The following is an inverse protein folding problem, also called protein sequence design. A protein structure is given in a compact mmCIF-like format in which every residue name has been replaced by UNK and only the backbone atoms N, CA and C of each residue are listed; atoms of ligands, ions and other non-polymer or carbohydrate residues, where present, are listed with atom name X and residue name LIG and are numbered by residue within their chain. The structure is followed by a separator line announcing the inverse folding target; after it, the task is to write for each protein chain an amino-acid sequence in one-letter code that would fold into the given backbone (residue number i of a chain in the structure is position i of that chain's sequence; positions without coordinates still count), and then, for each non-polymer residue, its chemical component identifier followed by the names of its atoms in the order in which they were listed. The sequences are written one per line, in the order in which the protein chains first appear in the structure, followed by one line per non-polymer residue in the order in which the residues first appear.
data_IF_722814259163
#
_entry.id   IF_722814259163
#
_cell.length_a   1.000
_cell.length_b   1.000
_cell.length_c   1.000
_cell.angle_alpha   90.00
_cell.angle_beta   90.00
_cell.angle_gamma   90.00
#
_symmetry.space_group_name_H-M   'P 1'
#
loop_
_entity.id
_entity.type
_entity.pdbx_description
1 polymer ?
#
# COMPACT_ATOMS: atom_id res chain seq x y z
N UNK A 1 -0.02 -8.60 -23.54
CA UNK A 1 -0.22 -10.08 -23.52
C UNK A 1 0.98 -10.55 -22.86
N UNK A 2 0.77 -11.15 -21.79
CA UNK A 2 1.45 -11.70 -20.76
C UNK A 2 1.95 -12.98 -21.75
N UNK A 3 3.57 -13.32 -21.96
CA UNK A 3 4.08 -14.48 -22.42
C UNK A 3 3.45 -15.65 -21.32
N UNK A 4 3.16 -17.13 -21.73
CA UNK A 4 2.07 -17.56 -21.49
C UNK A 4 3.03 -18.91 -20.56
N UNK A 5 4.47 -19.05 -20.86
CA UNK A 5 4.77 -20.03 -20.00
C UNK A 5 4.72 -20.74 -18.78
N UNK A 6 3.91 -21.76 -19.06
CA UNK A 6 3.68 -22.11 -17.72
C UNK A 6 2.21 -21.53 -16.98
N UNK A 7 1.49 -21.15 -17.51
CA UNK A 7 0.48 -20.69 -16.86
C UNK A 7 -0.63 -21.69 -16.43
N UNK A 8 -1.53 -21.83 -15.17
CA UNK A 8 -2.74 -22.48 -15.63
C UNK A 8 -3.61 -21.74 -15.74
N UNK A 9 -4.36 -22.48 -16.60
CA UNK A 9 -5.33 -21.88 -17.21
C UNK A 9 -6.75 -21.68 -16.39
N UNK A 10 -6.98 -22.29 -15.28
CA UNK A 10 -7.56 -22.54 -14.07
C UNK A 10 -7.40 -21.33 -13.21
N UNK A 11 -8.01 -20.26 -12.75
CA UNK A 11 -7.74 -19.35 -11.83
C UNK A 11 -8.19 -19.61 -10.14
N UNK A 12 -8.28 -21.05 -10.64
CA UNK A 12 -8.29 -21.69 -8.61
C UNK A 12 -7.26 -22.61 -8.21
N UNK A 13 -6.55 -22.79 -9.24
CA UNK A 13 -5.14 -24.00 -9.83
C UNK A 13 -3.76 -22.72 -9.05
N UNK A 14 -3.39 -22.93 -8.32
CA UNK A 14 -1.84 -22.57 -7.79
C UNK A 14 -0.66 -23.59 -8.57
N UNK A 15 0.02 -22.51 -9.22
CA UNK A 15 1.75 -23.47 -9.62
C UNK A 15 1.80 -24.58 -8.02
N UNK A 16 2.70 -25.29 -7.87
CA UNK A 16 4.07 -25.51 -7.23
C UNK A 16 4.50 -24.46 -6.78
N UNK A 17 5.16 -23.56 -7.66
CA UNK A 17 6.04 -22.66 -7.26
C UNK A 17 4.84 -21.39 -6.02
N UNK A 18 3.60 -21.25 -6.71
CA UNK A 18 2.67 -19.97 -5.87
C UNK A 18 2.71 -20.69 -4.12
N UNK A 19 2.72 -22.29 -4.55
CA UNK A 19 2.50 -22.90 -3.20
C UNK A 19 3.64 -22.71 -2.00
N UNK A 20 4.85 -22.81 -2.74
CA UNK A 20 6.08 -22.35 -1.88
C UNK A 20 6.36 -21.22 -1.87
N UNK A 21 5.83 -20.26 -2.18
CA UNK A 21 6.15 -18.60 -1.94
C UNK A 21 4.79 -18.44 -0.77
N UNK A 22 3.55 -19.03 -1.05
CA UNK A 22 2.75 -18.79 0.35
C UNK A 22 3.16 -19.22 1.46
N UNK A 23 3.88 -20.76 1.39
CA UNK A 23 4.67 -21.31 2.54
C UNK A 23 5.52 -20.38 3.30
N UNK A 24 6.59 -20.05 2.29
CA UNK A 24 7.49 -18.56 2.38
C UNK A 24 6.98 -17.77 3.65
N UNK A 25 6.12 -16.66 2.82
CA UNK A 25 5.48 -15.95 3.65
C UNK A 25 5.10 -16.12 4.71
N UNK A 26 4.42 -17.28 4.48
CA UNK A 26 3.61 -17.79 5.63
C UNK A 26 4.77 -18.01 6.80
N UNK A 27 5.69 -18.84 6.62
CA UNK A 27 6.59 -18.77 7.74
C UNK A 27 7.14 -17.80 8.65
N UNK A 28 7.68 -16.97 7.26
CA UNK A 28 8.12 -15.50 7.76
C UNK A 28 7.23 -14.67 8.77
N UNK A 29 5.83 -14.50 8.49
CA UNK A 29 4.91 -13.76 9.23
C UNK A 29 4.56 -14.57 10.30
N UNK A 30 4.74 -15.68 10.52
CA UNK A 30 4.61 -16.66 12.18
C UNK A 30 5.87 -16.53 12.65
N UNK A 31 6.97 -15.83 12.00
CA UNK A 31 8.18 -16.02 12.81
C UNK A 31 8.81 -17.17 13.25
N UNK A 32 8.37 -18.07 11.60
CA UNK A 32 9.29 -19.59 11.12
C UNK A 32 10.52 -18.70 10.70
N UNK A 33 11.64 -20.03 9.89
CA UNK A 33 12.59 -19.73 9.09
C UNK A 33 11.76 -20.23 7.98
N UNK A 34 11.83 -19.67 6.64
CA UNK A 34 11.55 -20.12 5.78
C UNK A 34 12.59 -20.84 4.77
N UNK A 35 12.40 -21.30 3.86
CA UNK A 35 13.68 -21.79 2.61
C UNK A 35 14.62 -20.91 2.33
N UNK A 36 14.14 -19.47 2.52
CA UNK A 36 14.75 -18.39 2.07
C UNK A 36 14.20 -17.15 2.19
N UNK A 37 14.38 -15.91 2.92
CA UNK A 37 13.69 -15.01 3.09
C UNK A 37 12.66 -14.47 1.91
N UNK A 38 11.53 -14.21 1.76
CA UNK A 38 10.54 -13.83 1.20
C UNK A 38 10.95 -12.59 0.33
N UNK A 39 11.15 -12.43 -0.83
CA UNK A 39 11.43 -11.14 -1.55
C UNK A 39 10.17 -10.07 -2.40
N UNK A 40 9.66 -9.16 -2.26
CA UNK A 40 8.79 -8.23 -3.23
C UNK A 40 9.00 -7.10 -3.15
N UNK A 41 8.38 -6.46 -4.17
CA UNK A 41 8.60 -4.35 -4.30
C UNK A 41 7.69 -4.06 -4.53
N UNK A 42 7.49 -2.60 -4.74
CA UNK A 42 6.48 -1.70 -5.34
C UNK A 42 7.02 -1.04 -6.24
N UNK A 43 6.77 -0.94 -7.63
CA UNK A 43 7.36 -0.64 -8.83
C UNK A 43 6.66 0.26 -9.69
N UNK A 44 7.05 1.32 -9.36
CA UNK A 44 6.65 2.87 -9.81
C UNK A 44 6.86 2.84 -11.90
N UNK A 45 5.52 3.36 -12.60
CA UNK A 45 5.50 2.70 -14.02
C UNK A 45 6.79 3.57 -14.51
N UNK A 46 7.71 4.58 -14.25
CA UNK A 46 8.61 5.36 -14.83
C UNK A 46 9.77 4.04 -14.31
N UNK A 47 10.22 3.72 -13.13
CA UNK A 47 10.91 2.58 -12.83
C UNK A 47 10.64 1.28 -14.04
N UNK A 48 9.51 0.94 -14.27
CA UNK A 48 9.76 -0.04 -15.00
C UNK A 48 9.21 0.34 -16.71
N UNK A 49 9.10 1.53 -16.79
CA UNK A 49 9.98 2.26 -18.33
C UNK A 49 11.43 1.74 -18.56
N UNK A 50 11.87 2.06 -17.78
CA UNK A 50 13.72 2.91 -17.40
C UNK A 50 14.03 1.47 -17.25
N UNK A 51 13.63 0.41 -16.99
CA UNK A 51 14.19 -1.21 -16.39
C UNK A 51 14.18 -1.67 -17.62
N UNK A 52 12.94 -1.54 -18.21
CA UNK A 52 12.82 -2.53 -19.45
C UNK A 52 13.69 -1.92 -20.74
N UNK A 53 14.10 -0.42 -20.85
CA UNK A 53 15.28 0.15 -21.62
C UNK A 53 15.90 -0.22 -21.36
N UNK A 54 16.82 0.24 -20.16
CA UNK A 54 18.17 -0.50 -19.84
C UNK A 54 18.59 -1.82 -19.93
N UNK A 55 17.89 -2.57 -19.45
CA UNK A 55 18.23 -4.13 -20.06
C UNK A 55 17.58 -4.58 -21.29
N UNK A 56 17.00 -4.36 -22.13
CA UNK A 56 16.67 -4.20 -23.52
C UNK A 56 15.40 -5.44 -23.44
N UNK A 57 14.22 -5.44 -22.30
CA UNK A 57 13.36 -6.57 -22.24
C UNK A 57 11.84 -5.75 -23.47
N UNK A 58 11.07 -7.07 -23.29
CA UNK A 58 10.19 -6.80 -23.88
C UNK A 58 9.10 -5.63 -23.00
N UNK A 59 8.58 -4.54 -23.93
CA UNK A 59 7.59 -3.32 -23.74
C UNK A 59 6.88 -4.28 -22.69
N UNK A 60 6.19 -5.42 -22.48
CA UNK A 60 4.76 -6.00 -21.96
C UNK A 60 5.68 -6.25 -20.53
N UNK A 61 7.64 -6.66 -20.52
CA UNK A 61 8.11 -7.33 -19.51
C UNK A 61 7.30 -6.42 -18.02
N UNK A 62 7.48 -7.65 -17.32
CA UNK A 62 6.87 -7.19 -15.45
C UNK A 62 7.83 -7.73 -14.56
N UNK A 63 8.35 -6.85 -13.55
CA UNK A 63 9.41 -7.14 -12.28
C UNK A 63 9.15 -8.02 -11.56
N UNK A 64 7.80 -8.40 -11.34
CA UNK A 64 7.32 -9.55 -10.68
C UNK A 64 7.31 -10.85 -11.06
N UNK A 65 7.06 -11.04 -12.43
CA UNK A 65 7.39 -12.60 -13.39
C UNK A 65 9.27 -12.87 -13.49
N UNK A 66 9.99 -11.50 -14.04
CA UNK A 66 11.25 -11.58 -14.72
C UNK A 66 12.25 -11.65 -13.03
N UNK A 67 11.62 -11.44 -11.86
CA UNK A 67 12.75 -11.72 -10.46
C UNK A 67 12.20 -12.66 -9.94
N UNK A 68 10.79 -13.63 -10.53
CA UNK A 68 9.90 -14.56 -9.09
C UNK A 68 9.34 -13.73 -7.77
N UNK A 69 9.03 -12.65 -7.95
CA UNK A 69 9.01 -12.46 -6.89
C UNK A 69 7.78 -12.89 -5.91
N UNK A 70 7.90 -12.61 -4.32
CA UNK A 70 7.19 -14.09 -3.88
C UNK A 70 5.71 -13.59 -3.69
N UNK A 71 5.27 -12.43 -3.49
CA UNK A 71 3.66 -11.67 -3.49
C UNK A 71 3.63 -10.20 -3.81
N UNK A 72 2.04 -9.91 -4.19
CA UNK A 72 1.92 -9.12 -4.80
C UNK A 72 0.86 -8.71 -3.90
N UNK A 73 0.82 -7.30 -4.40
CA UNK A 73 -0.86 -6.41 -3.76
C UNK A 73 -1.75 -5.87 -4.84
N UNK A 74 -2.95 -6.08 -4.24
CA UNK A 74 -3.85 -5.61 -5.56
C UNK A 74 -4.83 -4.52 -4.52
N UNK A 75 -5.51 -3.68 -5.81
CA UNK A 75 -5.99 -2.48 -5.13
C UNK A 75 -7.27 -1.98 -5.88
N UNK A 76 -8.45 -2.18 -5.11
CA UNK A 76 -10.40 -1.79 -5.06
C UNK A 76 -10.17 -0.46 -5.79
N UNK A 77 -11.06 0.08 -6.04
CA UNK A 77 -11.77 0.92 -6.12
C UNK A 77 -11.63 1.56 -5.09
N UNK A 78 -10.98 2.34 -4.43
CA UNK A 78 -11.32 2.98 -3.23
C UNK A 78 -11.46 4.70 -2.97
N UNK A 79 -11.85 5.10 -4.72
CA UNK A 79 -12.54 6.30 -4.66
C UNK A 79 -13.69 7.27 -4.06
N UNK A 80 -13.86 7.62 -3.14
CA UNK A 80 -15.04 8.00 -2.21
C UNK A 80 -16.31 8.24 -3.39
N UNK A 81 -15.86 8.73 -4.45
CA UNK A 81 -16.87 8.84 -5.67
C UNK A 81 -16.12 8.20 -6.73
N UNK A 82 -17.31 7.08 -7.35
CA UNK A 82 -17.04 6.18 -8.23
C UNK A 82 -17.51 7.01 -10.07
N UNK A 83 -16.56 7.86 -10.33
CA UNK A 83 -16.49 8.64 -11.56
C UNK A 83 -15.89 8.64 -12.54
N UNK A 84 -16.01 8.57 -13.78
CA UNK A 84 -15.11 8.79 -14.58
C UNK A 84 -14.05 10.09 -14.20
N UNK A 85 -12.91 9.80 -14.67
CA UNK A 85 -12.03 11.11 -14.01
C UNK A 85 -12.13 12.20 -15.30
N UNK A 86 -12.19 13.49 -14.78
CA UNK A 86 -12.39 14.72 -15.49
C UNK A 86 -11.41 14.78 -16.16
N UNK A 87 -10.59 15.23 -17.20
CA UNK A 87 -9.69 15.96 -17.91
C UNK A 87 -9.87 17.65 -18.25
N UNK A 88 -9.37 18.14 -17.37
CA UNK A 88 -8.92 19.44 -17.65
C UNK A 88 -7.86 20.23 -18.48
N UNK A 89 -7.05 19.20 -18.31
CA UNK A 89 -5.76 19.88 -19.56
C UNK A 89 -5.21 18.72 -19.94
N UNK A 90 -4.92 18.68 -21.03
CA UNK A 90 -3.90 17.63 -21.36
C UNK A 90 -3.57 17.96 -22.95
N UNK A 91 -1.64 17.44 -23.05
CA UNK A 91 -0.74 17.99 -23.78
C UNK A 91 0.14 17.14 -23.95
N UNK A 92 0.88 17.08 -25.14
CA UNK A 92 2.18 16.12 -24.91
C UNK A 92 3.05 15.70 -24.40
N UNK A 93 3.19 16.97 -23.07
CA UNK A 93 4.47 16.86 -21.79
C UNK A 93 3.33 16.61 -20.81
N UNK A 94 2.12 17.15 -20.55
CA UNK A 94 0.99 16.91 -18.83
C UNK A 94 -0.11 16.69 -19.29
N UNK A 95 -0.52 16.36 -18.12
CA UNK A 95 -2.06 15.90 -17.63
C UNK A 95 -2.96 16.30 -16.73
N UNK A 96 -3.80 17.13 -16.47
CA UNK A 96 -4.50 17.98 -15.24
C UNK A 96 -6.12 16.88 -15.17
N UNK A 97 -6.09 16.40 -14.20
CA UNK A 97 -7.03 15.50 -14.12
C UNK A 97 -7.95 15.87 -13.00
N UNK A 98 -8.86 15.71 -12.49
CA UNK A 98 -10.01 15.75 -11.33
C UNK A 98 -10.19 14.48 -11.25
N UNK A 99 -9.87 13.54 -10.10
CA UNK A 99 -10.16 12.21 -9.69
C UNK A 99 -11.56 11.99 -8.82
N UNK A 100 -11.83 10.62 -8.87
CA UNK A 100 -12.71 10.19 -7.23
C UNK A 100 -12.72 10.76 -5.92
N UNK A 101 -11.34 10.79 -6.16
CA UNK A 101 -11.37 11.88 -4.57
C UNK A 101 -11.58 13.58 -4.65
N UNK A 102 -12.03 13.74 -5.94
CA UNK A 102 -12.34 15.48 -6.14
C UNK A 102 -10.93 16.04 -6.44
N UNK A 103 -9.71 15.57 -6.33
CA UNK A 103 -8.20 16.13 -6.42
C UNK A 103 -7.73 16.52 -7.80
N UNK A 104 -7.70 17.74 -8.08
CA UNK A 104 -7.05 18.02 -8.88
C UNK A 104 -5.35 17.71 -9.10
N UNK A 105 -5.28 16.79 -9.61
CA UNK A 105 -3.91 15.95 -10.10
C UNK A 105 -3.05 16.33 -11.31
N UNK A 106 -2.32 17.16 -11.25
CA UNK A 106 -1.48 17.35 -12.25
C UNK A 106 0.05 16.47 -12.32
N UNK A 107 0.03 15.66 -13.77
CA UNK A 107 1.08 14.86 -14.05
C UNK A 107 1.29 15.19 -14.96
N UNK A 108 2.92 15.51 -14.65
CA UNK A 108 4.11 15.86 -16.05
C UNK A 108 4.87 14.43 -16.13
N UNK A 109 5.09 14.29 -17.65
CA UNK A 109 5.31 12.57 -17.93
C UNK A 109 6.52 12.91 -17.82
N UNK A 110 7.60 14.02 -17.39
CA UNK A 110 8.99 13.55 -17.17
C UNK A 110 9.48 13.36 -15.56
N UNK A 111 8.02 13.66 -14.84
CA UNK A 111 8.07 13.59 -13.25
C UNK A 111 8.09 12.31 -13.16
N UNK A 112 8.10 11.18 -12.04
CA UNK A 112 7.94 10.40 -11.42
C UNK A 112 6.45 10.41 -10.40
N UNK A 113 6.47 11.47 -9.95
CA UNK A 113 5.26 12.16 -8.76
C UNK A 113 4.46 13.31 -9.58
N UNK A 114 2.88 12.54 -9.24
CA UNK A 114 2.12 13.41 -9.84
C UNK A 114 1.86 14.51 -8.82
N UNK A 115 1.02 16.24 -8.70
CA UNK A 115 1.17 17.03 -7.62
C UNK A 115 -0.13 17.44 -7.36
N UNK A 116 -0.97 17.07 -6.84
CA UNK A 116 -2.06 17.84 -6.26
C UNK A 116 -2.19 19.06 -6.00
N UNK A 117 -3.32 19.97 -6.69
CA UNK A 117 -2.85 21.30 -7.00
C UNK A 117 -4.67 21.93 -5.79
N UNK A 118 -5.18 21.58 -6.13
CA UNK A 118 -6.60 21.75 -5.38
C UNK A 118 -7.40 20.60 -4.93
N UNK A 119 -8.57 20.82 -4.48
CA UNK A 119 -9.77 19.71 -4.11
C UNK A 119 -11.23 20.69 -3.53
N UNK A 120 -12.12 19.29 -4.68
CA UNK A 120 -13.80 19.85 -4.33
C UNK A 120 -13.93 19.90 -3.06
N UNK A 121 -13.43 19.41 -1.97
CA UNK A 121 -13.58 19.49 -0.11
C UNK A 121 -12.35 20.33 0.09
N UNK A 122 -12.22 22.10 -0.31
CA UNK A 122 -11.27 22.83 0.16
C UNK A 122 -11.06 23.49 1.08
N UNK A 123 -12.97 23.52 2.23
CA UNK A 123 -13.11 23.75 3.12
C UNK A 123 -13.79 23.05 4.08
N UNK A 124 -13.50 22.83 5.31
CA UNK A 124 -13.66 22.40 6.65
C UNK A 124 -14.92 21.88 5.97
N UNK A 125 -16.18 23.24 5.84
CA UNK A 125 -17.67 22.41 5.76
C UNK A 125 -17.85 21.68 5.02
N UNK A 126 -17.37 21.79 3.56
CA UNK A 126 -17.23 20.75 2.35
C UNK A 126 -17.15 19.45 2.90
N UNK A 127 -16.33 19.46 3.62
CA UNK A 127 -15.16 17.96 4.06
C UNK A 127 -16.21 17.33 4.86
N UNK A 128 -17.02 18.22 5.87
CA UNK A 128 -17.61 17.37 6.67
C UNK A 128 -19.18 17.57 6.25
N UNK A 129 -19.61 18.00 5.44
CA UNK A 129 -21.04 17.91 4.17
C UNK A 129 -20.57 16.56 3.54
N UNK A 130 -19.16 16.21 3.30
CA UNK A 130 -18.91 15.61 2.21
C UNK A 130 -19.79 14.35 2.03
N UNK A 131 -20.64 13.88 1.15
CA UNK A 131 -21.35 12.36 0.84
C UNK A 131 -20.47 11.58 0.03
N UNK A 132 -20.27 10.06 0.33
CA UNK A 132 -19.41 9.61 -0.50
C UNK A 132 -20.45 8.42 -1.12
N UNK A 133 -20.30 8.02 -2.38
CA UNK A 133 -20.61 6.69 -2.83
C UNK A 133 -20.56 5.39 -1.92
N UNK A 134 -21.63 4.55 -1.65
CA UNK A 134 -21.79 3.14 -0.94
C UNK A 134 -20.12 2.59 -0.69
N UNK A 135 -19.54 2.69 0.10
CA UNK A 135 -18.36 1.56 0.33
C UNK A 135 -18.47 0.13 0.01
N UNK A 136 -19.76 -0.54 -0.33
CA UNK A 136 -20.02 -1.63 -0.52
C UNK A 136 -20.48 -1.53 -2.55
N UNK A 137 -20.00 -0.87 -2.34
CA UNK A 137 -20.67 -0.49 -4.40
C UNK A 137 -19.99 -1.69 -5.18
N UNK A 138 -20.53 -2.42 -5.74
CA UNK A 138 -20.25 -3.57 -6.49
C UNK A 138 -19.58 -2.97 -7.44
N UNK A 139 -19.80 -2.02 -7.89
CA UNK A 139 -18.53 -1.47 -9.18
C UNK A 139 -16.94 -1.29 -8.58
N UNK A 140 -16.73 -1.18 -7.33
CA UNK A 140 -15.33 -1.31 -6.84
C UNK A 140 -14.74 -1.97 -7.00
N UNK A 141 -15.12 -3.31 -7.29
CA UNK A 141 -14.75 -4.97 -7.18
C UNK A 141 -14.73 -5.50 -8.55
N UNK A 142 -15.84 -5.22 -9.38
CA UNK A 142 -16.46 -6.28 -10.38
C UNK A 142 -16.51 -5.53 -12.04
N UNK A 143 -16.33 -4.02 -11.79
CA UNK A 143 -16.20 -3.45 -13.06
C UNK A 143 -14.74 -2.51 -13.16
N UNK A 144 -14.63 -2.27 -13.93
CA UNK A 144 -13.81 -2.09 -14.86
C UNK A 144 -14.18 0.14 -14.51
N UNK A 145 -12.79 0.78 -14.34
CA UNK A 145 -13.56 2.12 -14.22
C UNK A 145 -11.93 2.87 -13.38
N UNK A 146 -12.42 4.48 -13.75
CA UNK A 146 -11.02 4.88 -13.00
C UNK A 146 -10.77 4.75 -12.02
N UNK A 147 -9.74 5.33 -11.09
CA UNK A 147 -9.05 4.35 -9.74
C UNK A 147 -8.04 5.20 -9.88
N UNK A 148 -7.79 6.21 -8.30
CA UNK A 148 -6.85 6.93 -8.10
C UNK A 148 -5.54 6.35 -7.43
N UNK A 149 -6.11 5.27 -6.42
CA UNK A 149 -4.99 4.13 -5.84
C UNK A 149 -4.42 3.76 -6.59
N UNK A 150 -4.80 2.89 -7.87
CA UNK A 150 -4.54 2.09 -8.41
C UNK A 150 -3.64 2.60 -9.73
N UNK A 151 -3.26 3.86 -9.49
CA UNK A 151 -1.80 4.16 -10.22
C UNK A 151 -0.89 4.72 -9.18
N UNK A 152 -0.73 3.41 -8.30
CA UNK A 152 0.69 3.89 -7.83
C UNK A 152 2.28 4.44 -8.37
N UNK A 153 2.49 5.68 -7.80
CA UNK A 153 3.40 6.11 -8.48
C UNK A 153 2.76 6.90 -10.05
N UNK A 154 2.00 6.53 -10.45
CA UNK A 154 1.65 7.67 -11.49
C UNK A 154 0.50 8.74 -11.22
N UNK A 155 -0.20 8.35 -10.13
CA UNK A 155 -1.32 9.19 -9.61
C UNK A 155 -2.47 8.81 -9.47
N UNK A 156 -3.03 8.65 -10.81
CA UNK A 156 -4.11 7.73 -11.22
C UNK A 156 -3.86 6.69 -12.10
N UNK A 157 -4.88 6.08 -12.36
CA UNK A 157 -5.21 4.79 -13.83
C UNK A 157 -6.19 5.18 -13.66
N UNK A 158 -6.25 5.13 -15.24
CA UNK A 158 -8.11 5.15 -15.97
C UNK A 158 -8.41 3.85 -16.73
N UNK A 159 -9.78 2.96 -16.71
CA UNK A 159 -9.26 1.99 -17.46
C UNK A 159 -8.94 0.72 -16.32
N UNK A 160 -8.85 0.88 -15.35
CA UNK A 160 -8.57 0.04 -14.55
C UNK A 160 -9.56 -1.42 -14.33
N UNK A 161 -8.91 -2.44 -15.09
CA UNK A 161 -9.53 -3.66 -14.91
C UNK A 161 -10.51 -3.99 -13.97
N UNK A 162 -11.39 -4.97 -13.58
CA UNK A 162 -12.15 -5.45 -12.30
C UNK A 162 -11.44 -5.91 -11.96
N UNK A 163 -11.22 -5.47 -9.99
CA UNK A 163 -10.42 -5.78 -9.08
C UNK A 163 -10.15 -7.46 -9.22
N UNK A 164 -11.75 -8.00 -8.86
CA UNK A 164 -11.45 -9.65 -8.82
C UNK A 164 -11.20 -10.06 -10.35
N UNK A 165 -11.23 -9.89 -11.15
CA UNK A 165 -10.49 -10.48 -12.14
C UNK A 165 -9.01 -10.13 -12.22
N UNK A 166 -8.90 -9.57 -12.10
CA UNK A 166 -7.15 -9.03 -11.89
C UNK A 166 -6.47 -9.90 -10.44
N UNK A 167 -7.35 -10.05 -9.09
CA UNK A 167 -6.86 -11.26 -8.47
C UNK A 167 -7.00 -12.18 -9.22
N UNK A 168 -7.90 -12.81 -9.76
CA UNK A 168 -8.04 -14.25 -10.37
C UNK A 168 -7.16 -14.77 -11.31
N UNK A 169 -6.89 -13.37 -12.25
CA UNK A 169 -6.12 -13.40 -12.90
C UNK A 169 -3.60 -13.59 -12.17
N UNK A 170 -3.58 -12.99 -11.18
CA UNK A 170 -2.55 -13.36 -10.54
C UNK A 170 -2.21 -14.07 -9.75
N UNK A 171 -3.48 -15.06 -8.94
CA UNK A 171 -3.65 -15.82 -8.06
C UNK A 171 -2.65 -17.79 -8.74
N UNK A 172 -3.08 -17.35 -9.76
CA UNK A 172 -1.90 -18.94 -10.12
C UNK A 172 -0.70 -18.88 -9.95
N UNK A 173 0.03 -17.67 -10.07
CA UNK A 173 1.26 -17.14 -10.14
C UNK A 173 1.98 -16.65 -8.46
N UNK A 174 1.20 -15.98 -7.83
CA UNK A 174 1.51 -15.30 -6.68
C UNK A 174 0.52 -15.63 -5.96
N UNK A 175 1.17 -15.49 -4.55
CA UNK A 175 -0.05 -14.87 -2.89
C UNK A 175 -0.36 -13.73 -3.29
N UNK A 176 -1.43 -13.92 -3.20
CA UNK A 176 -2.31 -12.29 -3.56
C UNK A 176 -3.10 -11.42 -2.35
N UNK A 177 -2.32 -10.14 -2.06
CA UNK A 177 -2.93 -9.70 -1.09
C UNK A 177 -4.02 -8.64 -1.53
N UNK A 178 -5.13 -8.30 -0.99
CA UNK A 178 -5.90 -7.37 -0.73
C UNK A 178 -5.51 -5.73 -0.61
N UNK A 179 -6.31 -5.02 0.04
CA UNK A 179 -5.28 -3.89 0.57
C UNK A 179 -6.62 -2.50 0.40
N UNK A 180 -6.37 -1.71 1.62
CA UNK A 180 -7.47 -0.79 1.92
C UNK A 180 -6.27 0.48 2.66
N UNK A 181 -7.00 1.68 2.06
CA UNK A 181 -6.33 2.66 2.71
C UNK A 181 -6.95 3.37 3.82
N UNK A 182 -6.17 3.92 4.98
CA UNK A 182 -7.09 3.89 6.33
C UNK A 182 -7.22 5.66 6.28
N UNK A 183 -7.89 6.55 7.35
CA UNK A 183 -7.95 8.06 7.53
C UNK A 183 -7.66 8.94 6.63
N UNK A 184 -5.75 8.39 6.86
CA UNK A 184 -5.08 9.36 6.85
C UNK A 184 -4.57 9.70 5.27
N UNK A 185 -4.46 8.66 4.70
CA UNK A 185 -4.67 8.12 3.12
C UNK A 185 -5.51 9.23 2.39
N UNK A 186 -6.82 8.69 3.33
CA UNK A 186 -8.02 9.46 2.28
C UNK A 186 -8.17 10.54 2.61
N UNK A 187 -7.64 11.39 3.75
CA UNK A 187 -7.60 12.75 4.00
C UNK A 187 -6.63 13.86 3.37
N UNK A 188 -5.64 13.09 3.22
CA UNK A 188 -4.27 13.82 2.46
C UNK A 188 -5.02 13.94 0.52
N UNK A 189 -5.73 12.87 0.77
CA UNK A 189 -6.35 12.78 -0.53
C UNK A 189 -7.40 13.81 -1.47
N UNK A 190 -8.29 13.55 0.04
CA UNK A 190 -9.35 14.47 -0.43
C UNK A 190 -9.31 16.23 0.15
N UNK A 191 -8.37 16.63 0.99
CA UNK A 191 -8.06 18.10 1.27
C UNK A 191 -6.76 18.08 1.03
N UNK A 192 -5.79 17.14 0.66
CA UNK A 192 -4.60 17.58 0.87
C UNK A 192 -3.65 17.89 2.74
N UNK A 193 -2.31 17.43 2.82
CA UNK A 193 -1.75 17.28 4.04
C UNK A 193 -1.72 18.60 4.63
N UNK A 194 -2.07 19.31 4.06
CA UNK A 194 -1.88 20.70 4.64
C UNK A 194 -2.65 20.97 5.23
N UNK A 195 -4.44 21.11 4.84
CA UNK A 195 -5.53 21.02 5.50
C UNK A 195 -5.69 20.41 6.69
N UNK A 196 -5.16 19.06 6.62
CA UNK A 196 -5.52 17.77 7.24
C UNK A 196 -5.07 18.77 8.25
N UNK A 197 -3.46 18.38 8.46
CA UNK A 197 -2.90 18.90 10.00
C UNK A 197 -3.95 20.31 10.76
N UNK A 198 -3.49 21.21 9.38
CA UNK A 198 -4.51 22.36 10.12
C UNK A 198 -5.64 22.22 10.70
N UNK A 199 -6.53 21.56 10.25
CA UNK A 199 -8.35 21.57 10.68
C UNK A 199 -7.78 20.34 11.89
N UNK A 200 -7.24 19.41 11.73
CA UNK A 200 -6.93 18.88 13.43
C UNK A 200 -6.42 19.52 14.60
N UNK A 201 -5.61 20.47 14.21
CA UNK A 201 -5.36 21.43 15.53
C UNK A 201 -6.42 22.70 15.52
N UNK A 202 -7.12 23.32 14.72
CA UNK A 202 -8.03 24.02 14.63
C UNK A 202 -9.21 23.61 15.35
N UNK A 203 -9.79 22.65 14.93
CA UNK A 203 -10.94 22.23 14.74
C UNK A 203 -11.08 20.03 15.58
N UNK A 204 -10.34 20.48 16.16
CA UNK A 204 -9.44 18.44 17.02
C UNK A 204 -10.99 18.07 17.20
N UNK A 205 -12.14 18.27 17.90
CA UNK A 205 -13.30 17.44 18.40
C UNK A 205 -14.07 17.02 16.92
N UNK A 206 -14.42 18.03 16.07
CA UNK A 206 -15.44 18.01 14.53
C UNK A 206 -14.53 17.19 13.51
N UNK A 207 -12.80 17.34 13.93
CA UNK A 207 -11.92 16.97 12.85
C UNK A 207 -12.06 15.27 13.16
N UNK A 208 -12.01 15.08 15.19
CA UNK A 208 -12.61 13.50 15.25
C UNK A 208 -13.77 12.91 14.58
N UNK A 209 -14.79 13.55 14.76
CA UNK A 209 -16.19 12.97 14.45
C UNK A 209 -15.77 12.73 12.74
N UNK A 210 -14.92 13.83 12.17
CA UNK A 210 -15.02 13.47 10.33
C UNK A 210 -13.96 12.02 9.97
N UNK A 211 -13.27 11.90 11.28
CA UNK A 211 -11.89 10.80 11.32
C UNK A 211 -12.79 9.36 11.05
N UNK A 212 -13.83 9.83 11.80
CA UNK A 212 -14.72 8.76 12.47
C UNK A 212 -15.60 8.09 11.54
N UNK A 213 -15.94 8.80 10.89
CA UNK A 213 -17.08 8.63 9.74
C UNK A 213 -16.12 8.23 8.62
N UNK A 214 -14.97 8.28 8.27
CA UNK A 214 -14.01 7.93 7.03
C UNK A 214 -13.64 6.63 7.92
N UNK A 215 -13.46 6.72 9.17
CA UNK A 215 -12.71 5.45 9.32
C UNK A 215 -14.02 4.11 8.88
N UNK A 216 -15.42 4.23 9.62
CA UNK A 216 -16.05 3.40 9.40
C UNK A 216 -16.83 3.49 8.24
N UNK A 217 -16.21 4.78 7.35
CA UNK A 217 -16.57 4.20 5.56
C UNK A 217 -15.57 3.34 5.10
N UNK A 218 -14.15 3.25 5.25
CA UNK A 218 -13.13 2.18 5.07
C UNK A 218 -13.30 1.10 5.06
N UNK A 219 -13.79 1.12 6.78
CA UNK A 219 -14.11 -0.49 7.27
C UNK A 219 -15.22 -1.10 6.76
N UNK A 220 -16.36 -0.73 6.37
CA UNK A 220 -17.16 -1.06 5.49
C UNK A 220 -16.72 -1.07 4.23
N UNK A 221 -15.70 -0.89 3.28
CA UNK A 221 -15.13 -0.96 2.23
C UNK A 221 -14.41 -2.38 2.34
N UNK A 222 -13.16 -2.11 3.33
CA UNK A 222 -12.64 -2.81 3.28
C UNK A 222 -13.23 -4.60 3.71
N UNK A 223 -14.48 -4.76 4.39
CA UNK A 223 -15.34 -6.08 4.44
C UNK A 223 -15.84 -6.42 3.15
N UNK A 224 -16.43 -5.62 2.50
CA UNK A 224 -16.80 -5.85 1.17
C UNK A 224 -15.78 -6.46 0.47
N UNK A 225 -14.23 -6.10 0.34
CA UNK A 225 -13.66 -6.21 -0.58
C UNK A 225 -13.29 -8.10 -0.18
N UNK A 226 -13.03 -7.64 1.33
CA UNK A 226 -12.44 -9.14 1.80
C UNK A 226 -13.65 -10.13 1.06
N UNK A 227 -15.06 -9.95 1.59
CA UNK A 227 -16.09 -10.54 0.91
C UNK A 227 -16.26 -11.07 -0.40
N UNK A 228 -15.94 -10.18 -1.14
CA UNK A 228 -15.61 -9.86 -2.44
C UNK A 228 -14.57 -11.25 -2.89
N UNK A 229 -13.28 -10.93 -2.49
CA UNK A 229 -12.29 -11.57 -2.80
C UNK A 229 -11.93 -13.20 -1.75
N UNK A 230 -13.14 -13.55 -1.28
CA UNK A 230 -13.09 -15.01 -0.19
C UNK A 230 -12.77 -15.98 -0.62
N UNK A 231 -11.81 -16.47 -0.39
CA UNK A 231 -10.63 -17.81 -0.89
C UNK A 231 -9.64 -17.47 -1.78
N UNK A 232 -9.77 -16.07 -2.09
CA UNK A 232 -9.11 -15.95 -3.39
C UNK A 232 -7.70 -15.18 -3.03
N UNK A 233 -8.04 -14.57 -1.24
CA UNK A 233 -6.51 -13.48 -0.98
C UNK A 233 -6.20 -14.43 -0.21
N UNK A 234 -4.62 -14.21 0.03
CA UNK A 234 -4.20 -14.79 1.07
C UNK A 234 -3.20 -13.95 2.25
N UNK A 235 -3.44 -12.68 2.33
CA UNK A 235 -3.43 -11.29 3.08
C UNK A 235 -4.39 -10.20 3.03
N UNK A 236 -3.64 -9.18 3.64
CA UNK A 236 -4.33 -8.21 3.74
C UNK A 236 -3.05 -6.68 3.62
N UNK A 237 -3.43 -5.97 3.03
CA UNK A 237 -2.79 -4.17 3.51
C UNK A 237 -3.26 -3.11 3.93
N UNK A 238 -2.85 -2.92 4.53
CA UNK A 238 -3.63 -1.51 5.50
C UNK A 238 -2.29 -0.20 5.00
N UNK A 239 -3.05 1.06 4.15
CA UNK A 239 -2.25 1.66 3.71
C UNK A 239 -2.35 3.09 4.73
N UNK A 240 -1.65 3.44 5.15
CA UNK A 240 -1.42 5.03 5.86
C UNK A 240 -0.01 5.44 6.54
N UNK A 241 0.23 6.54 5.23
CA UNK A 241 1.08 7.65 6.07
C UNK A 241 0.79 8.90 6.85
N UNK A 242 1.04 8.44 7.97
CA UNK A 242 0.56 9.22 9.25
C UNK A 242 2.51 9.66 10.16
N UNK A 243 2.47 9.31 8.88
CA UNK A 243 3.95 10.36 9.75
C UNK A 243 5.26 11.06 8.18
N UNK A 244 6.60 11.80 8.85
CA UNK A 244 6.99 11.84 8.17
C UNK A 244 8.61 11.94 8.50
N UNK A 245 9.41 12.11 8.11
CA UNK A 245 11.07 11.80 8.61
C UNK A 245 11.16 11.96 9.93
N UNK A 246 10.84 12.78 10.58
CA UNK A 246 11.11 13.24 11.84
C UNK A 246 10.20 12.38 12.85
N UNK A 247 8.73 12.61 12.85
CA UNK A 247 7.93 12.28 13.48
C UNK A 247 6.16 12.32 13.19
N UNK A 248 5.45 11.27 13.74
CA UNK A 248 3.89 11.56 13.43
C UNK A 248 3.36 12.96 13.06
N UNK A 249 2.39 13.03 12.00
CA UNK A 249 1.44 14.42 11.56
C UNK A 249 0.63 14.72 12.39
N UNK A 250 0.44 14.04 13.69
CA UNK A 250 -0.35 14.53 15.23
C UNK A 250 0.00 13.89 15.86
N UNK A 251 0.11 14.12 16.90
CA UNK A 251 0.01 13.69 18.62
C UNK A 251 -0.19 12.45 18.67
N UNK A 252 0.66 11.48 19.57
CA UNK A 252 0.37 10.34 19.32
C UNK A 252 -0.74 9.90 20.13
N UNK A 253 -1.49 10.42 21.26
CA UNK A 253 -2.45 10.78 21.86
C UNK A 253 -3.84 10.98 20.84
N UNK A 254 -3.61 11.90 19.82
CA UNK A 254 -4.90 12.13 18.91
C UNK A 254 -4.72 11.07 17.97
N UNK A 255 -3.76 10.60 17.26
CA UNK A 255 -3.77 9.25 17.00
C UNK A 255 -4.27 8.35 17.37
N UNK A 256 -3.78 7.34 18.66
CA UNK A 256 -4.73 6.61 19.42
C UNK A 256 -6.67 6.82 20.09
N UNK A 257 -6.81 8.41 19.83
CA UNK A 257 -8.02 8.83 19.83
C UNK A 257 -8.72 8.59 18.87
N UNK A 258 -8.41 8.84 17.75
CA UNK A 258 -9.43 8.43 16.71
C UNK A 258 -9.26 7.75 15.61
N UNK A 259 -7.50 7.75 15.31
CA UNK A 259 -6.87 6.50 13.79
C UNK A 259 -7.04 5.46 14.55
N UNK A 260 -6.12 4.77 15.29
CA UNK A 260 -6.09 3.57 16.16
C UNK A 260 -7.25 2.64 16.29
N UNK A 261 -8.43 3.32 16.26
CA UNK A 261 -9.30 2.35 16.80
C UNK A 261 -9.53 1.68 15.61
N UNK A 262 -9.89 2.25 14.41
CA UNK A 262 -9.95 1.75 12.91
C UNK A 262 -9.54 1.32 12.00
N UNK A 263 -7.77 1.20 12.14
CA UNK A 263 -6.84 0.58 11.66
C UNK A 263 -6.91 -0.83 12.53
N UNK A 264 -7.22 -0.99 13.95
CA UNK A 264 -7.74 -2.13 14.59
C UNK A 264 -8.51 -2.95 14.22
N UNK A 265 -10.31 -2.13 14.17
CA UNK A 265 -11.11 -3.02 13.43
C UNK A 265 -10.74 -3.51 11.66
N UNK A 266 -9.85 -3.14 10.93
CA UNK A 266 -9.48 -3.28 9.92
C UNK A 266 -8.42 -4.79 9.84
N UNK A 267 -7.85 -4.57 10.77
CA UNK A 267 -6.80 -5.54 11.09
C UNK A 267 -7.67 -6.86 11.15
N UNK A 268 -9.18 -6.71 12.68
CA UNK A 268 -9.80 -7.97 13.58
C UNK A 268 -10.33 -8.43 12.09
N UNK A 269 -10.96 -7.56 11.54
CA UNK A 269 -11.84 -8.10 10.22
C UNK A 269 -11.06 -9.01 9.17
N UNK A 270 -9.54 -8.33 8.73
CA UNK A 270 -8.71 -9.43 8.27
C UNK A 270 -8.39 -10.53 8.78
N UNK A 271 -8.07 -10.42 10.10
CA UNK A 271 -7.73 -11.89 10.85
C UNK A 271 -8.84 -13.12 10.83
N UNK A 272 -10.20 -12.29 11.15
CA UNK A 272 -11.74 -13.05 11.42
C UNK A 272 -11.70 -14.08 10.17
N UNK A 273 -10.54 -13.71 9.00
CA UNK A 273 -11.05 -14.41 7.61
C UNK A 273 -9.61 -14.98 7.39
N UNK A 274 -8.61 -15.26 8.35
CA UNK A 274 -7.66 -15.62 8.39
C UNK A 274 -6.48 -14.86 7.54
N UNK A 275 -6.50 -13.97 7.09
CA UNK A 275 -6.00 -13.17 6.27
C UNK A 275 -4.57 -12.61 7.90
N UNK A 276 -3.39 -12.47 6.97
CA UNK A 276 -2.41 -11.68 7.96
C UNK A 276 -2.21 -10.19 7.24
N UNK A 277 -1.99 -9.45 8.14
CA UNK A 277 -2.01 -8.09 7.86
C UNK A 277 -0.59 -7.10 8.12
N UNK A 278 -0.65 -6.63 6.71
CA UNK A 278 0.85 -6.32 7.04
C UNK A 278 0.37 -4.62 6.75
N UNK A 279 0.69 -3.62 7.49
CA UNK A 279 0.90 -2.16 7.64
C UNK A 279 1.65 -1.63 6.79
N UNK A 280 1.21 -0.63 5.93
CA UNK A 280 1.99 0.48 5.56
C UNK A 280 2.18 1.85 5.57
N UNK A 281 3.22 1.81 5.76
CA UNK A 281 3.22 3.99 6.68
C UNK A 281 4.48 4.05 6.59
N UNK A 282 4.71 5.54 5.61
CA UNK A 282 6.55 6.07 5.92
C UNK A 282 6.54 6.68 6.85
N UNK A 283 7.77 7.55 7.17
CA UNK A 283 8.44 7.88 8.39
C UNK A 283 8.61 7.32 9.62
N UNK A 284 9.31 8.26 10.45
CA UNK A 284 9.14 7.73 11.81
C UNK A 284 7.92 7.58 12.44
N UNK A 285 7.23 6.23 13.04
CA UNK A 285 6.79 6.08 13.70
C UNK A 285 6.87 5.32 14.97
N UNK A 286 8.08 5.80 15.73
CA UNK A 286 8.53 4.89 16.58
C UNK A 286 7.73 5.57 17.94
N UNK A 287 6.73 6.51 18.23
CA UNK A 287 6.59 7.09 18.91
C UNK A 287 5.00 6.31 19.37
N UNK A 288 4.44 5.89 18.09
CA UNK A 288 3.36 4.54 18.38
C UNK A 288 3.85 3.17 17.72
N UNK A 289 4.69 2.95 17.58
CA UNK A 289 5.31 1.62 17.06
C UNK A 289 4.34 0.47 17.81
N UNK A 290 4.41 0.50 19.47
CA UNK A 290 3.72 -0.58 20.15
C UNK A 290 2.97 -0.20 19.42
N UNK A 291 1.87 0.44 19.47
CA UNK A 291 0.26 0.61 19.27
C UNK A 291 0.22 -0.46 17.70
N UNK A 292 1.18 -0.92 17.04
CA UNK A 292 0.84 -1.47 15.77
C UNK A 292 1.61 -2.92 16.03
N UNK A 293 1.60 -2.82 17.28
CA UNK A 293 2.03 -4.42 17.89
C UNK A 293 0.79 -4.93 18.75
N UNK A 294 0.18 -4.01 19.60
CA UNK A 294 -1.26 -4.09 20.15
C UNK A 294 -2.43 -4.25 19.30
N UNK A 295 -2.58 -3.83 18.78
CA UNK A 295 -3.75 -4.01 17.39
C UNK A 295 -3.46 -5.39 16.38
N UNK A 296 -2.30 -6.18 16.68
CA UNK A 296 -2.11 -7.48 16.01
C UNK A 296 -1.48 -7.21 14.26
N UNK A 297 -0.87 -6.11 14.10
CA UNK A 297 -0.30 -5.97 13.17
C UNK A 297 0.63 -7.41 12.77
N UNK A 298 0.77 -7.96 11.59
CA UNK A 298 1.59 -8.88 11.32
C UNK A 298 3.10 -8.57 10.97
N UNK A 299 3.03 -7.79 10.06
CA UNK A 299 4.83 -6.98 9.77
C UNK A 299 3.97 -5.60 9.77
N UNK A 300 5.03 -4.32 9.46
CA UNK A 300 5.34 -3.34 9.43
C UNK A 300 6.04 -3.19 8.02
N UNK A 301 5.79 -2.34 7.41
CA UNK A 301 6.50 -1.94 6.09
C UNK A 301 6.25 -0.43 5.80
N UNK A 302 6.94 0.76 5.32
CA UNK A 302 8.49 -0.21 4.64
C UNK A 302 9.76 0.13 5.53
N UNK A 303 9.45 0.74 6.88
CA UNK A 303 10.42 0.77 7.82
C UNK A 303 11.58 1.82 7.19
N UNK A 304 11.18 3.19 7.07
CA UNK A 304 11.49 4.28 6.10
C UNK A 304 13.38 4.47 6.74
N UNK A 305 14.55 4.20 6.09
CA UNK A 305 15.61 4.48 6.54
C UNK A 305 15.95 5.84 7.19
N UNK A 306 16.14 6.64 5.86
CA UNK A 306 15.88 8.16 6.44
C UNK A 306 15.37 8.80 7.82
N UNK A 307 14.14 7.93 7.97
CA UNK A 307 13.42 8.46 9.22
C UNK A 307 13.68 7.61 10.67
N UNK A 308 15.17 6.98 10.42
CA UNK A 308 15.65 6.22 11.59
C UNK A 308 15.22 4.70 12.12
N UNK A 309 13.98 4.24 10.86
CA UNK A 309 13.80 3.12 11.04
C UNK A 309 14.47 1.99 10.59
N UNK A 310 15.07 1.55 11.42
CA UNK A 310 16.25 0.56 11.07
C UNK A 310 15.80 -1.00 12.05
N UNK A 311 15.32 -2.06 10.90
CA UNK A 311 14.41 -2.97 11.24
C UNK A 311 15.28 -4.04 12.13
N UNK A 312 17.19 -3.60 11.79
CA UNK A 312 17.73 -4.30 12.98
C UNK A 312 17.97 -4.24 14.32
N UNK A 313 17.42 -3.22 14.43
CA UNK A 313 17.10 -2.32 15.86
C UNK A 313 15.99 -2.52 16.43
N UNK A 314 15.12 -2.63 15.68
CA UNK A 314 13.68 -2.96 15.90
C UNK A 314 13.58 -4.25 16.29
N UNK A 315 14.24 -4.97 15.52
CA UNK A 315 14.37 -6.57 16.09
C UNK A 315 15.17 -6.79 17.53
N UNK A 316 15.97 -5.85 17.45
CA UNK A 316 16.55 -6.60 18.66
C UNK A 316 15.97 -5.73 20.20
N UNK A 317 14.77 -4.51 19.98
CA UNK A 317 13.64 -3.84 21.14
C UNK A 317 12.64 -4.76 21.08
N UNK A 318 11.88 -5.25 19.79
CA UNK A 318 10.40 -5.49 19.45
C UNK A 318 11.00 -7.35 19.46
N UNK A 319 11.56 -8.20 19.42
CA UNK A 319 12.03 -9.54 19.11
C UNK A 319 11.08 -10.17 17.67
N UNK A 320 10.04 -11.16 18.33
CA UNK A 320 9.86 -11.09 17.91
C UNK A 320 7.80 -11.20 17.74
N UNK A 321 7.99 -10.05 18.54
CA UNK A 321 6.30 -9.58 18.49
C UNK A 321 5.76 -8.72 17.11
N UNK A 322 6.04 -8.57 16.08
CA UNK A 322 6.34 -8.17 15.11
C UNK A 322 6.95 -8.29 13.85
N UNK A 323 6.52 -8.44 12.37
CA UNK A 323 7.60 -8.78 11.47
C UNK A 323 7.67 -7.35 10.99
N UNK A 324 8.79 -7.66 10.26
CA UNK A 324 9.32 -6.05 8.90
C UNK A 324 9.04 -6.61 7.77
N UNK A 325 8.89 -5.69 7.15
CA UNK A 325 8.66 -5.94 5.40
C UNK A 325 9.20 -4.65 5.05
N UNK A 326 10.33 -4.86 4.35
CA UNK A 326 11.39 -3.71 3.25
C UNK A 326 12.66 -3.15 3.91
N UNK A 327 12.68 -1.96 4.51
CA UNK A 327 14.08 -1.74 5.64
C UNK A 327 15.72 -1.42 4.09
N UNK A 328 15.85 -2.11 3.10
CA UNK A 328 16.73 -1.85 2.32
C UNK A 328 16.58 -0.54 2.09
N UNK A 329 17.77 0.09 2.15
CA UNK A 329 18.17 1.78 2.07
C UNK A 329 18.45 1.80 0.43
N UNK A 330 17.52 2.54 -0.36
CA UNK A 330 17.44 2.94 -1.49
C UNK A 330 18.82 4.12 -1.55
N UNK A 331 19.25 5.00 -0.80
CA UNK A 331 20.26 5.85 -0.98
C UNK A 331 21.42 4.65 -0.77
N UNK A 332 21.35 3.55 -0.83
CA UNK A 332 22.65 3.00 -0.85
C UNK A 332 22.71 2.47 -1.88
N UNK A 333 21.12 1.72 -2.99
CA UNK A 333 21.27 1.56 -3.95
C UNK A 333 21.58 2.45 -5.13
N UNK A 334 21.57 3.66 -5.07
CA UNK A 334 21.29 4.92 -5.54
C UNK A 334 22.63 5.27 -6.12
N UNK A 335 23.78 4.77 -5.34
CA UNK A 335 24.96 5.13 -5.48
C UNK A 335 25.73 4.06 -6.38
N UNK A 336 25.17 2.91 -6.76
CA UNK A 336 25.50 1.90 -7.86
C UNK A 336 26.47 1.35 -7.18
N UNK A 337 27.21 1.41 -5.68
CA UNK A 337 28.49 0.39 -5.13
C UNK A 337 27.79 -0.63 -4.75
N UNK A 338 27.98 -1.79 -5.84
CA UNK A 338 27.79 -2.81 -5.95
C UNK A 338 28.68 -3.31 -3.96
N UNK A 339 29.11 -3.40 -3.64
CA UNK A 339 29.96 -3.67 -2.68
C UNK A 339 29.30 -2.96 -1.44
N UNK A 340 29.08 -1.67 -1.60
CA UNK A 340 28.53 -0.70 -0.83
C UNK A 340 26.57 -1.67 -0.11
N UNK A 341 25.94 -1.70 -1.67
CA UNK A 341 24.80 -2.56 -1.98
C UNK A 341 24.60 -3.86 -1.33
N UNK A 342 25.92 -4.83 -1.30
CA UNK A 342 25.65 -6.02 -0.70
C UNK A 342 26.01 -5.82 0.59
N UNK A 343 27.01 -4.83 1.44
CA UNK A 343 27.18 -5.00 2.65
C UNK A 343 25.59 -4.37 3.74
N UNK A 344 25.31 -3.46 2.46
CA UNK A 344 23.63 -3.43 3.01
C UNK A 344 22.44 -4.39 3.23
N UNK A 345 22.38 -5.18 1.63
CA UNK A 345 21.25 -6.29 1.91
C UNK A 345 21.58 -7.33 2.96
N UNK A 346 22.83 -7.74 3.25
CA UNK A 346 23.55 -8.45 4.01
C UNK A 346 22.98 -8.11 5.62
N UNK A 347 23.39 -6.97 5.85
CA UNK A 347 23.15 -6.13 7.28
C UNK A 347 21.54 -6.37 7.67
N UNK A 348 20.62 -6.20 6.41
CA UNK A 348 19.49 -6.35 7.08
C UNK A 348 18.78 -8.05 6.90
N UNK A 349 19.82 -8.33 6.28
CA UNK A 349 19.30 -10.05 6.08
C UNK A 349 19.61 -10.53 7.70
N UNK A 350 20.52 -9.53 8.86
CA UNK A 350 20.27 -10.23 9.70
C UNK A 350 19.22 -10.01 10.71
N UNK A 351 18.47 -9.71 10.09
CA UNK A 351 16.95 -9.07 10.88
C UNK A 351 16.08 -10.21 10.33
N UNK A 352 16.32 -10.93 9.49
CA UNK A 352 15.52 -12.32 8.66
C UNK A 352 16.18 -13.62 9.85
N UNK A 353 16.82 -13.58 10.66
CA UNK A 353 17.41 -14.92 11.53
C UNK A 353 15.88 -15.07 12.65
N UNK A 354 15.44 -16.43 12.21
CA UNK A 354 14.28 -16.86 13.22
C UNK A 354 13.12 -16.75 12.51
N UNK A 355 12.60 -16.07 11.31
CA UNK A 355 11.62 -15.57 10.71
C UNK A 355 11.03 -14.21 10.91
N UNK A 356 9.96 -13.87 10.76
CA UNK A 356 9.86 -12.24 11.02
C UNK A 356 10.33 -11.04 9.37
N UNK A 357 10.53 -11.60 8.89
CA UNK A 357 11.20 -10.38 7.92
C UNK A 357 10.61 -10.58 6.51
N UNK A 358 10.40 -9.96 5.50
CA UNK A 358 10.41 -9.67 4.27
C UNK A 358 11.57 -8.59 3.47
N UNK A 359 11.95 -9.13 2.33
CA UNK A 359 12.75 -8.14 1.90
C UNK A 359 12.43 -7.50 0.88
N UNK A 360 12.38 -5.88 1.20
CA UNK A 360 12.10 -5.37 0.13
C UNK A 360 12.88 -3.76 0.72
N UNK A 361 13.11 -2.49 -0.93
CA UNK A 361 13.12 -1.55 -0.21
C UNK A 361 12.74 -0.52 1.27
N UNK A 362 13.24 0.08 1.19
CA UNK A 362 12.50 1.31 2.28
C UNK A 362 11.36 2.21 1.88
N UNK A 363 11.12 2.16 0.69
CA UNK A 363 10.32 3.71 0.33
C UNK A 363 9.77 3.04 -1.02
#
# INVERSE_FOLDING_TARGET
MFDTVGKTTDPGVRSENTLRKLERLNKALRHEEPDRVPISDFFWGGFIERWRRELGLPGDANPYYHYDLDWIVTVPNMDPWIRPFETLQETAAEVVVKTGFGAIMHKHFEFPMPEMRAWETDTFEKLERAAFDDPRDRRRFYEAGDNQIAGVGDGFQRNSAPWLDTVKSLRPDFPVYGSMIEVSECLTRLVGQANTMLWMGEYPERMGAVINRIGAYYLEMAKAEIEAGAGLLDGFVIWGDVAYKKCTFMSPRFWREYFKPWVAQMTECAHARGLPVIYHGCGNVKAIFEDYIEMGIDAYNPLEVKAGMDAVALRQQYGHRIGFCGNSDIQVWETGDRAAIRREVLRKLGAAKGGGYIFQSDH
#
